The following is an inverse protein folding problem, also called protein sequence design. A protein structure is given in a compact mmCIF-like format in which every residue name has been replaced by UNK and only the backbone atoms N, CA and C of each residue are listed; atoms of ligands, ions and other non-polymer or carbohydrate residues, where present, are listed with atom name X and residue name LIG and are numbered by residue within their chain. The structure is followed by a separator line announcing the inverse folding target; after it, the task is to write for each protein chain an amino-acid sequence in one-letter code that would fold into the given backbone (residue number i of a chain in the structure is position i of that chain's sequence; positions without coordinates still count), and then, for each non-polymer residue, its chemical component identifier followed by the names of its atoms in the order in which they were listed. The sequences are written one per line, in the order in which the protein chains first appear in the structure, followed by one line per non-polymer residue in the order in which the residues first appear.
data_IF_705261745369
#
_entry.id   IF_705261745369
#
_cell.length_a   1.000
_cell.length_b   1.000
_cell.length_c   1.000
_cell.angle_alpha   90.00
_cell.angle_beta   90.00
_cell.angle_gamma   90.00
#
_symmetry.space_group_name_H-M   'P 1'
#
loop_
_entity.id
_entity.type
_entity.pdbx_description
1 polymer ?
#
# COMPACT_ATOMS: atom_id res chain seq x y z
N UNK A 1 19.17 44.65 25.77
CA UNK A 1 17.71 45.07 24.81
C UNK A 1 17.33 43.68 23.86
N UNK A 2 16.14 43.43 24.03
CA UNK A 2 15.63 41.71 23.36
C UNK A 2 15.18 42.62 22.14
N UNK A 3 15.79 42.53 20.72
CA UNK A 3 15.21 43.10 19.31
C UNK A 3 14.02 41.95 19.13
N UNK A 4 12.67 42.00 19.29
CA UNK A 4 11.92 41.34 18.48
C UNK A 4 11.87 41.35 17.19
N UNK A 5 12.37 40.14 16.51
CA UNK A 5 12.09 39.91 14.63
C UNK A 5 10.72 39.05 15.19
N UNK A 6 9.62 40.39 14.58
CA UNK A 6 8.46 38.74 14.45
C UNK A 6 8.18 38.54 13.13
N UNK A 7 8.83 37.61 12.82
CA UNK A 7 8.86 36.84 11.07
C UNK A 7 7.62 37.04 11.22
N UNK A 8 6.57 37.43 10.72
CA UNK A 8 5.06 36.78 9.74
C UNK A 8 5.52 35.63 8.74
N UNK A 9 5.20 34.62 9.18
CA UNK A 9 5.29 33.68 8.21
C UNK A 9 3.75 33.95 7.75
N UNK A 10 3.93 34.52 6.68
CA UNK A 10 2.66 34.94 5.83
C UNK A 10 2.45 33.13 5.33
N UNK A 11 1.63 32.33 5.74
CA UNK A 11 1.16 31.06 5.19
C UNK A 11 0.84 31.08 3.66
N UNK A 12 1.29 30.74 2.85
CA UNK A 12 0.56 30.91 1.26
C UNK A 12 -0.71 30.50 1.45
N UNK A 13 -1.57 31.16 0.87
CA UNK A 13 -3.10 31.38 0.89
C UNK A 13 -3.13 30.11 -0.16
N UNK A 14 -3.79 28.94 0.05
CA UNK A 14 -4.43 28.34 -1.02
C UNK A 14 -5.33 28.66 -1.47
N UNK A 15 -5.77 29.16 -3.12
CA UNK A 15 -6.72 29.05 -3.71
C UNK A 15 -7.18 27.67 -3.21
N UNK A 16 -8.07 27.51 -2.76
CA UNK A 16 -9.01 26.15 -2.20
C UNK A 16 -9.09 24.86 -3.68
N UNK A 17 -8.41 24.40 -3.78
CA UNK A 17 -8.16 23.17 -4.48
C UNK A 17 -9.51 22.08 -4.26
N UNK A 18 -10.20 22.47 -5.23
CA UNK A 18 -11.44 21.64 -5.01
C UNK A 18 -11.56 20.35 -5.04
N UNK A 19 -12.09 19.25 -3.79
CA UNK A 19 -11.04 18.40 -4.28
C UNK A 19 -12.83 17.40 -4.39
N UNK A 20 -12.71 16.74 -5.43
CA UNK A 20 -14.15 15.88 -6.26
C UNK A 20 -13.93 14.50 -5.98
N UNK A 21 -15.01 13.96 -4.96
CA UNK A 21 -15.32 13.04 -5.34
C UNK A 21 -16.60 11.77 -6.18
N UNK A 22 -16.24 11.43 -7.12
CA UNK A 22 -17.37 10.85 -8.12
C UNK A 22 -17.69 9.51 -7.74
N UNK A 23 -19.33 9.60 -8.00
CA UNK A 23 -19.73 8.15 -7.85
C UNK A 23 -20.17 7.91 -9.41
N UNK A 24 -19.71 6.26 -9.90
CA UNK A 24 -19.52 6.55 -11.53
C UNK A 24 -20.13 4.83 -11.17
N UNK A 25 -21.04 4.66 -11.90
CA UNK A 25 -22.02 3.95 -12.62
C UNK A 25 -23.15 4.09 -13.43
N UNK A 26 -23.49 2.90 -13.61
CA UNK A 26 -25.21 2.34 -14.36
C UNK A 26 -26.25 3.77 -13.74
N UNK A 27 -26.37 4.59 -14.75
CA UNK A 27 -27.56 5.85 -14.16
C UNK A 27 -28.70 5.49 -13.50
N UNK A 28 -29.47 4.02 -13.61
CA UNK A 28 -30.37 3.73 -12.57
C UNK A 28 -29.91 3.61 -11.05
N UNK A 29 -28.33 3.46 -10.91
CA UNK A 29 -27.96 2.34 -9.62
C UNK A 29 -27.59 3.53 -8.88
N UNK A 30 -27.26 4.89 -9.53
CA UNK A 30 -26.18 6.46 -9.00
C UNK A 30 -27.39 6.65 -8.03
N UNK A 31 -28.66 6.62 -7.71
CA UNK A 31 -29.29 7.13 -7.51
C UNK A 31 -29.55 6.40 -5.97
N UNK A 32 -29.63 5.29 -6.31
CA UNK A 32 -29.45 4.16 -5.09
C UNK A 32 -28.18 4.09 -4.53
N UNK A 33 -26.61 4.84 -4.22
CA UNK A 33 -26.31 5.12 -3.38
C UNK A 33 -26.15 6.45 -2.37
N UNK A 34 -26.38 5.81 -1.20
CA UNK A 34 -27.05 6.91 -0.14
C UNK A 34 -25.47 7.54 0.53
N UNK A 35 -25.59 8.74 -0.01
CA UNK A 35 -24.21 9.89 0.17
C UNK A 35 -25.17 10.53 1.46
N UNK A 36 -24.00 10.79 1.69
CA UNK A 36 -24.23 11.60 3.24
C UNK A 36 -24.56 13.02 3.32
N UNK A 37 -25.69 13.81 3.75
CA UNK A 37 -25.77 15.36 3.74
C UNK A 37 -24.50 15.85 4.27
N UNK A 38 -23.59 16.35 3.24
CA UNK A 38 -22.48 17.30 3.13
C UNK A 38 -21.50 17.13 4.10
N UNK A 39 -20.56 16.19 4.89
CA UNK A 39 -19.85 15.57 5.86
C UNK A 39 -18.66 16.05 5.57
N UNK A 40 -18.07 16.75 3.89
CA UNK A 40 -16.81 17.85 4.35
C UNK A 40 -16.50 18.70 3.57
N UNK A 41 -16.23 20.07 3.97
CA UNK A 41 -15.96 20.90 3.93
C UNK A 41 -14.64 21.14 2.90
N UNK A 42 -15.29 21.79 1.59
CA UNK A 42 -14.38 22.21 0.49
C UNK A 42 -14.64 20.69 -0.57
N UNK A 43 -14.92 19.62 -0.36
CA UNK A 43 -15.31 18.77 -1.10
C UNK A 43 -16.42 18.59 -2.08
N UNK A 44 -16.32 18.69 -3.15
CA UNK A 44 -17.70 18.27 -4.75
C UNK A 44 -17.93 16.70 -4.50
N UNK A 45 -19.10 16.68 -4.20
CA UNK A 45 -19.82 14.89 -4.46
C UNK A 45 -20.21 14.84 -6.12
N UNK A 46 -19.82 14.25 -6.63
CA UNK A 46 -20.49 14.12 -8.42
C UNK A 46 -21.07 13.01 -8.87
N UNK A 47 -22.48 12.40 -9.69
CA UNK A 47 -22.64 10.98 -9.70
C UNK A 47 -22.53 11.41 -11.48
N UNK A 48 -21.65 10.15 -11.92
CA UNK A 48 -21.53 10.47 -13.19
C UNK A 48 -21.60 9.05 -13.53
N UNK A 49 -22.97 9.22 -14.78
CA UNK A 49 -22.79 7.53 -16.21
C UNK A 49 -21.70 7.03 -15.74
N UNK A 50 -21.47 5.91 -16.42
CA UNK A 50 -20.65 5.00 -17.12
C UNK A 50 -19.98 5.74 -18.62
N UNK A 51 -20.94 6.05 -19.23
CA UNK A 51 -20.57 6.60 -20.11
C UNK A 51 -20.27 7.86 -20.63
N UNK A 52 -20.48 8.64 -19.56
CA UNK A 52 -19.92 9.89 -19.31
C UNK A 52 -18.66 10.42 -18.29
N UNK A 53 -18.13 8.81 -18.03
CA UNK A 53 -16.80 9.26 -16.84
C UNK A 53 -15.74 9.42 -17.65
N UNK A 54 -15.42 9.08 -19.19
CA UNK A 54 -14.28 9.60 -20.02
C UNK A 54 -13.94 11.26 -19.89
N UNK A 55 -15.66 11.51 -20.73
CA UNK A 55 -15.66 13.09 -20.56
C UNK A 55 -15.50 13.33 -19.24
N UNK A 56 -16.02 13.21 -18.23
CA UNK A 56 -15.99 13.69 -16.74
C UNK A 56 -14.65 14.33 -16.45
N UNK A 57 -13.97 12.83 -16.84
CA UNK A 57 -12.07 13.04 -16.10
C UNK A 57 -11.18 14.25 -16.94
N UNK A 58 -11.90 14.32 -18.12
CA UNK A 58 -11.35 15.08 -19.16
C UNK A 58 -11.99 16.64 -19.01
N UNK A 59 -13.26 16.77 -18.62
CA UNK A 59 -13.85 17.81 -18.18
C UNK A 59 -12.95 18.64 -17.01
N UNK A 60 -12.07 17.82 -16.09
CA UNK A 60 -12.09 18.08 -14.19
C UNK A 60 -11.32 19.82 -14.81
N UNK A 61 -10.77 19.83 -15.85
CA UNK A 61 -9.63 20.93 -15.84
C UNK A 61 -8.28 20.98 -14.78
N UNK A 62 -8.23 21.96 -13.86
CA UNK A 62 -7.28 21.94 -12.55
C UNK A 62 -7.70 21.56 -11.68
N UNK A 63 -8.95 20.98 -11.28
CA UNK A 63 -9.50 20.41 -10.68
C UNK A 63 -8.90 19.07 -10.01
N UNK A 64 -9.74 18.38 -8.51
CA UNK A 64 -8.74 17.12 -7.85
C UNK A 64 -9.25 16.20 -7.95
N UNK A 65 -9.92 15.23 -8.46
CA UNK A 65 -10.35 13.87 -7.87
C UNK A 65 -9.74 12.86 -6.98
N UNK A 66 -10.22 13.14 -6.12
CA UNK A 66 -9.31 12.65 -4.95
C UNK A 66 -9.89 11.13 -4.76
N UNK A 67 -11.16 10.98 -4.76
CA UNK A 67 -11.65 9.94 -4.52
C UNK A 67 -13.11 9.36 -5.55
N UNK A 68 -12.90 7.89 -6.23
CA UNK A 68 -13.59 7.85 -7.31
C UNK A 68 -14.48 6.71 -6.75
N UNK A 69 -15.84 6.16 -6.92
CA UNK A 69 -16.89 4.75 -6.37
C UNK A 69 -17.55 4.45 -7.15
N UNK A 70 -16.67 3.56 -7.75
CA UNK A 70 -16.97 2.72 -8.77
C UNK A 70 -18.00 1.43 -8.48
N UNK A 71 -19.87 1.73 -8.95
CA UNK A 71 -20.79 1.08 -8.39
C UNK A 71 -20.74 0.31 -10.15
N UNK A 72 -20.21 -1.01 -9.70
CA UNK A 72 -20.12 -2.19 -10.38
C UNK A 72 -20.81 -3.19 -10.53
N UNK A 73 -22.30 -3.78 -11.06
CA UNK A 73 -22.59 -5.00 -10.91
C UNK A 73 -21.54 -6.09 -11.00
N UNK A 74 -21.73 -7.40 -10.65
CA UNK A 74 -20.35 -7.85 -10.75
C UNK A 74 -19.69 -8.23 -11.84
N UNK A 75 -18.60 -7.96 -12.62
CA UNK A 75 -18.02 -8.02 -13.74
C UNK A 75 -17.62 -7.07 -14.36
N UNK A 76 -18.30 -5.79 -14.51
CA UNK A 76 -17.99 -4.28 -15.30
C UNK A 76 -16.86 -3.49 -14.50
N UNK A 77 -15.60 -3.38 -14.86
CA UNK A 77 -14.65 -2.67 -14.18
C UNK A 77 -13.92 -1.43 -15.52
N UNK A 78 -15.39 -1.15 -16.87
CA UNK A 78 -15.04 0.17 -17.48
C UNK A 78 -14.20 1.06 -17.29
N UNK A 79 -15.07 1.83 -16.11
CA UNK A 79 -14.75 3.02 -15.14
C UNK A 79 -12.96 2.60 -14.55
N UNK A 80 -12.59 1.71 -14.33
CA UNK A 80 -11.49 1.72 -13.59
C UNK A 80 -10.51 1.48 -14.75
N UNK A 81 -10.19 0.71 -15.86
CA UNK A 81 -9.65 0.94 -16.97
C UNK A 81 -9.68 2.41 -17.89
N UNK A 82 -10.69 3.14 -17.69
CA UNK A 82 -10.66 4.18 -17.98
C UNK A 82 -9.54 5.42 -17.00
N UNK A 83 -9.93 5.20 -15.85
CA UNK A 83 -9.34 6.34 -14.88
C UNK A 83 -7.68 5.81 -15.04
N UNK A 84 -7.31 4.87 -15.15
CA UNK A 84 -5.60 4.19 -15.43
C UNK A 84 -5.27 4.62 -16.71
N UNK A 85 -5.62 4.72 -17.79
CA UNK A 85 -5.72 5.21 -18.67
C UNK A 85 -5.32 6.59 -18.50
N UNK A 86 -5.65 7.17 -17.85
CA UNK A 86 -5.12 9.12 -17.30
C UNK A 86 -3.97 9.01 -16.44
N UNK A 87 -2.67 9.29 -16.88
CA UNK A 87 -1.07 9.42 -15.76
C UNK A 87 -1.46 10.11 -14.90
N UNK A 88 -2.12 11.30 -15.01
CA UNK A 88 -2.26 12.07 -14.21
C UNK A 88 -3.50 12.14 -12.80
N UNK A 89 -4.33 10.89 -13.38
CA UNK A 89 -5.32 10.58 -12.35
C UNK A 89 -5.13 9.20 -11.57
N UNK A 90 -4.17 8.34 -11.87
CA UNK A 90 -3.31 7.40 -11.03
C UNK A 90 -3.36 7.26 -9.66
N UNK A 91 -3.61 8.73 -8.65
CA UNK A 91 -3.51 9.05 -7.68
C UNK A 91 -5.04 8.72 -7.21
N UNK A 92 -5.54 8.86 -7.50
CA UNK A 92 -7.51 8.69 -7.29
C UNK A 92 -7.89 7.60 -6.42
N UNK A 93 -8.42 7.38 -5.68
CA UNK A 93 -8.28 6.23 -4.88
C UNK A 93 -9.74 5.87 -5.21
N UNK A 94 -9.53 4.77 -5.57
CA UNK A 94 -10.79 3.79 -5.93
C UNK A 94 -11.35 2.90 -5.36
N UNK A 95 -12.65 3.26 -5.09
CA UNK A 95 -13.35 1.93 -4.21
C UNK A 95 -14.32 1.29 -4.88
N UNK A 96 -15.10 0.11 -5.02
CA UNK A 96 -15.89 -0.44 -5.62
C UNK A 96 -17.29 -0.71 -4.34
N UNK A 97 -18.33 -0.14 -5.44
CA UNK A 97 -19.55 -0.56 -4.50
C UNK A 97 -19.87 -1.58 -5.08
N UNK A 98 -20.20 -2.46 -4.55
CA UNK A 98 -20.57 -3.85 -5.42
C UNK A 98 -21.44 -4.05 -4.63
N UNK A 99 -22.89 -4.82 -5.19
CA UNK A 99 -23.96 -5.94 -4.72
C UNK A 99 -23.21 -7.14 -4.66
N UNK A 100 -22.87 -8.13 -3.44
CA UNK A 100 -22.66 -8.92 -3.64
C UNK A 100 -22.98 -10.05 -4.80
N UNK A 101 -22.28 -10.57 -5.15
CA UNK A 101 -22.31 -11.96 -4.83
C UNK A 101 -21.01 -13.07 -4.38
N UNK A 102 -21.84 -14.49 -3.77
CA UNK A 102 -20.70 -15.31 -2.99
C UNK A 102 -19.46 -15.57 -4.24
N UNK A 103 -19.30 -14.68 -5.33
CA UNK A 103 -18.24 -15.42 -6.04
C UNK A 103 -16.75 -14.11 -5.49
N UNK A 104 -15.49 -14.51 -5.21
CA UNK A 104 -14.71 -14.56 -5.78
C UNK A 104 -14.29 -13.85 -6.99
N UNK A 105 -14.06 -12.04 -6.95
CA UNK A 105 -12.95 -11.69 -8.15
C UNK A 105 -11.64 -12.44 -8.26
N UNK A 106 -11.34 -12.77 -9.40
CA UNK A 106 -10.23 -13.16 -9.46
C UNK A 106 -9.26 -12.14 -9.62
N UNK A 107 -8.55 -11.99 -9.19
CA UNK A 107 -7.15 -11.17 -9.33
C UNK A 107 -6.71 -11.00 -10.52
N UNK A 108 -7.26 -9.23 -11.33
CA UNK A 108 -7.58 -9.51 -12.39
C UNK A 108 -6.37 -8.09 -11.70
N UNK A 109 -5.40 -7.50 -13.37
CA UNK A 109 -4.54 -6.28 -13.27
C UNK A 109 -4.90 -5.03 -13.22
N UNK A 110 -6.50 -5.35 -13.68
CA UNK A 110 -7.80 -3.91 -13.19
C UNK A 110 -7.73 -3.46 -11.85
N UNK A 111 -7.37 -4.23 -11.09
CA UNK A 111 -7.93 -4.39 -9.48
C UNK A 111 -6.69 -4.04 -8.99
N UNK A 112 -5.34 -3.62 -9.21
CA UNK A 112 -4.55 -3.35 -8.35
C UNK A 112 -4.36 -2.06 -7.59
N UNK A 113 -5.09 -1.06 -8.19
CA UNK A 113 -5.64 0.36 -7.42
C UNK A 113 -6.52 0.13 -6.72
N UNK A 114 -7.70 -0.51 -6.55
CA UNK A 114 -8.93 -0.88 -5.86
C UNK A 114 -8.38 -0.65 -4.21
N UNK A 115 -8.86 0.50 -3.70
CA UNK A 115 -8.44 0.50 -2.05
C UNK A 115 -9.56 -0.36 -1.58
N UNK A 116 -10.97 -0.42 -1.91
CA UNK A 116 -12.20 -1.25 -1.02
C UNK A 116 -13.05 -1.86 -2.29
N UNK A 117 -13.88 -3.01 -1.62
CA UNK A 117 -14.76 -3.21 -1.85
C UNK A 117 -15.94 -3.04 -1.07
N UNK A 118 -16.67 -2.26 -1.41
CA UNK A 118 -18.03 -1.99 -0.41
C UNK A 118 -19.39 -2.70 -0.64
N UNK A 119 -19.94 -3.48 0.11
CA UNK A 119 -20.87 -3.87 0.13
C UNK A 119 -22.08 -3.12 0.23
N UNK A 120 -22.65 -2.73 -1.15
CA UNK A 120 -23.72 -1.68 -1.76
C UNK A 120 -25.06 -2.25 -0.76
N UNK A 121 -25.39 -3.57 -0.27
CA UNK A 121 -26.52 -4.38 0.15
C UNK A 121 -26.66 -3.86 1.75
N UNK A 122 -25.81 -3.62 2.50
CA UNK A 122 -25.60 -3.26 3.50
C UNK A 122 -24.55 -1.88 3.61
N UNK A 123 -25.22 -0.96 2.74
CA UNK A 123 -24.07 0.28 2.45
C UNK A 123 -25.07 1.12 3.61
N UNK A 124 -24.64 1.76 4.42
CA UNK A 124 -25.64 3.02 5.41
C UNK A 124 -24.53 4.57 5.28
N UNK A 125 -25.24 5.34 5.00
CA UNK A 125 -24.63 6.91 4.63
C UNK A 125 -23.41 6.72 5.22
N UNK A 126 -23.14 6.68 6.70
CA UNK A 126 -22.12 6.69 7.87
C UNK A 126 -20.86 5.59 7.71
N UNK A 127 -21.08 4.31 6.75
CA UNK A 127 -20.17 3.57 6.13
C UNK A 127 -19.46 4.03 4.93
N UNK A 128 -20.25 4.72 4.11
CA UNK A 128 -19.71 5.35 2.72
C UNK A 128 -19.52 6.50 3.16
N UNK A 129 -19.73 7.07 4.50
CA UNK A 129 -18.79 8.44 4.73
C UNK A 129 -17.28 8.43 5.23
N UNK A 130 -16.92 6.83 5.78
CA UNK A 130 -16.08 6.55 6.67
C UNK A 130 -15.22 6.50 5.50
N UNK A 131 -15.52 5.56 4.30
CA UNK A 131 -15.13 5.24 3.03
C UNK A 131 -14.60 6.28 2.56
N UNK A 132 -15.46 7.10 2.02
CA UNK A 132 -14.32 8.86 1.42
C UNK A 132 -13.40 9.26 2.53
N UNK A 133 -14.46 9.68 3.69
CA UNK A 133 -12.86 10.48 4.50
C UNK A 133 -11.86 9.00 4.87
N UNK A 134 -11.53 8.00 4.75
CA UNK A 134 -10.08 6.79 4.41
C UNK A 134 -9.77 7.39 3.30
N UNK A 135 -10.47 7.55 2.08
CA UNK A 135 -9.91 7.73 0.87
C UNK A 135 -9.23 9.05 0.65
N UNK A 136 -9.73 10.21 0.66
CA UNK A 136 -9.22 11.60 1.08
C UNK A 136 -8.10 11.67 1.97
N UNK A 137 -8.03 11.17 3.36
CA UNK A 137 -7.00 10.85 4.26
C UNK A 137 -5.94 10.63 3.08
N UNK A 138 -5.99 9.30 2.77
CA UNK A 138 -4.89 8.24 1.90
C UNK A 138 -4.73 9.29 0.33
N UNK A 139 -5.58 10.07 -0.14
CA UNK A 139 -5.71 11.18 -0.95
C UNK A 139 -4.52 12.26 -0.77
N UNK A 140 -4.88 13.05 0.07
CA UNK A 140 -4.56 14.12 1.22
C UNK A 140 -2.50 13.43 1.47
N UNK A 141 -2.96 12.19 2.50
CA UNK A 141 -1.35 11.49 2.24
C UNK A 141 -0.35 12.23 1.19
N UNK A 142 0.34 12.11 1.61
CA UNK A 142 2.05 12.77 1.24
C UNK A 142 2.07 11.88 -0.31
N UNK A 143 1.13 10.83 -0.60
CA UNK A 143 0.79 9.98 -1.94
C UNK A 143 0.62 11.36 -2.98
N UNK A 144 0.55 12.59 -2.79
CA UNK A 144 -0.01 13.59 -3.92
C UNK A 144 1.13 14.12 -3.97
N UNK A 145 2.18 14.67 -3.35
CA UNK A 145 3.42 15.52 -3.38
C UNK A 145 4.08 14.61 -4.57
N UNK A 146 4.75 15.14 -5.42
CA UNK A 146 5.25 14.44 -6.69
C UNK A 146 6.73 14.37 -6.16
N UNK A 147 6.92 13.85 -5.00
CA UNK A 147 8.40 13.37 -4.48
C UNK A 147 8.50 14.91 -4.00
N UNK A 148 8.98 14.75 -2.20
CA UNK A 148 8.95 15.83 -1.44
C UNK A 148 10.39 16.55 -2.06
N UNK A 149 10.92 17.51 -2.72
CA UNK A 149 11.86 17.77 -3.52
C UNK A 149 13.00 18.60 -1.83
N UNK A 150 12.46 18.43 -0.91
CA UNK A 150 13.29 18.84 0.61
C UNK A 150 12.91 17.86 1.36
N UNK A 151 14.06 16.83 2.14
CA UNK A 151 14.16 15.92 2.31
C UNK A 151 16.05 16.26 3.54
N UNK A 152 15.19 15.86 4.45
CA UNK A 152 16.61 16.13 5.22
C UNK A 152 16.87 14.72 6.03
N UNK A 153 17.80 14.44 5.89
CA UNK A 153 18.60 13.27 7.02
C UNK A 153 19.06 13.88 7.98
N UNK A 154 19.20 15.57 7.77
CA UNK A 154 19.38 16.31 8.94
C UNK A 154 17.82 16.85 9.66
N UNK A 155 18.13 17.33 11.16
CA UNK A 155 17.10 17.33 11.83
C UNK A 155 15.80 18.61 11.64
N UNK A 156 15.74 19.10 10.22
CA UNK A 156 15.35 20.28 10.14
C UNK A 156 13.54 20.26 10.28
N UNK A 157 13.26 18.58 9.64
CA UNK A 157 11.56 18.20 10.11
C UNK A 157 11.24 16.51 8.89
N UNK A 158 10.76 16.45 9.66
CA UNK A 158 11.16 14.43 9.73
C UNK A 158 9.17 14.08 8.45
N UNK A 159 9.36 14.59 7.22
CA UNK A 159 8.08 14.99 6.83
C UNK A 159 7.52 13.34 6.39
N UNK A 160 8.41 12.40 6.18
CA UNK A 160 7.88 10.81 6.51
C UNK A 160 7.49 10.45 7.48
N UNK A 161 7.86 11.26 8.77
CA UNK A 161 7.37 10.55 9.68
C UNK A 161 5.61 11.22 10.03
N UNK A 162 5.83 12.27 10.14
CA UNK A 162 4.74 12.87 9.88
C UNK A 162 3.54 12.85 8.74
N UNK A 163 4.34 12.29 7.51
CA UNK A 163 3.02 11.59 7.06
C UNK A 163 2.35 10.08 7.77
N UNK A 164 3.27 9.02 8.09
CA UNK A 164 2.64 8.01 9.12
C UNK A 164 2.01 8.48 10.20
N UNK A 165 2.44 9.62 11.27
CA UNK A 165 1.29 9.91 12.41
C UNK A 165 0.03 10.31 11.78
N UNK A 166 -0.22 11.16 10.03
CA UNK A 166 -1.77 11.34 9.83
C UNK A 166 -2.40 10.47 9.17
N UNK A 167 -1.60 9.34 8.84
CA UNK A 167 -2.18 7.97 7.94
C UNK A 167 -2.39 6.56 8.69
N UNK A 168 -2.11 7.04 9.55
CA UNK A 168 -1.89 5.79 10.67
C UNK A 168 -3.53 5.29 11.14
N UNK A 169 -3.99 4.08 11.18
CA UNK A 169 -5.22 3.36 11.41
C UNK A 169 -5.21 2.79 12.95
N UNK A 170 -6.36 3.06 13.19
CA UNK A 170 -7.00 2.58 14.26
C UNK A 170 -7.54 0.77 14.43
N UNK A 171 -7.16 -0.12 14.76
CA UNK A 171 -7.60 -1.42 15.24
C UNK A 171 -9.20 -1.19 15.33
N UNK A 172 -9.64 -0.59 15.94
CA UNK A 172 -11.38 0.02 16.33
C UNK A 172 -11.92 0.23 14.87
N UNK A 173 -11.24 0.00 13.58
CA UNK A 173 -11.80 0.56 12.37
C UNK A 173 -12.28 -0.91 11.76
N UNK A 174 -11.78 -1.48 12.34
CA UNK A 174 -12.26 -3.44 12.16
C UNK A 174 -13.19 -3.78 13.33
N UNK A 175 -14.79 -3.81 12.90
CA UNK A 175 -15.79 -4.31 13.85
C UNK A 175 -15.68 -5.59 13.25
N UNK A 176 -14.88 -6.28 14.71
CA UNK A 176 -15.16 -7.55 14.49
C UNK A 176 -16.39 -8.71 15.22
N UNK A 177 -17.23 -8.01 15.58
CA UNK A 177 -18.69 -8.08 15.44
C UNK A 177 -19.53 -8.74 14.23
N UNK A 178 -19.14 -8.15 12.83
CA UNK A 178 -19.25 -8.27 11.86
C UNK A 178 -18.58 -9.71 10.81
N UNK A 179 -18.10 -10.46 11.67
CA UNK A 179 -17.29 -11.68 11.39
C UNK A 179 -18.56 -12.67 10.74
N UNK A 180 -18.29 -13.38 9.86
CA UNK A 180 -19.34 -14.05 8.93
C UNK A 180 -18.68 -15.30 8.78
N UNK A 181 -18.56 -16.10 9.67
CA UNK A 181 -17.73 -17.20 10.31
C UNK A 181 -18.11 -18.24 9.28
N UNK A 182 -19.63 -18.70 8.61
CA UNK A 182 -19.94 -19.28 7.48
C UNK A 182 -19.16 -18.73 6.03
N UNK A 183 -18.39 -18.04 5.76
CA UNK A 183 -18.10 -17.34 4.77
C UNK A 183 -16.41 -17.46 5.01
N UNK A 184 -15.78 -18.08 5.97
CA UNK A 184 -14.46 -18.61 6.05
C UNK A 184 -14.16 -19.89 5.77
N UNK A 185 -12.85 -19.84 5.06
CA UNK A 185 -12.67 -21.41 4.25
C UNK A 185 -11.70 -22.11 5.05
N UNK A 186 -11.60 -22.95 5.34
CA UNK A 186 -10.05 -23.63 6.26
C UNK A 186 -8.88 -23.40 5.72
N UNK A 187 -8.41 -23.62 3.78
CA UNK A 187 -7.45 -22.50 3.44
C UNK A 187 -7.33 -20.84 3.81
N UNK A 188 -8.40 -20.16 3.97
CA UNK A 188 -8.26 -18.59 4.48
C UNK A 188 -7.81 -18.72 5.81
N UNK A 189 -8.65 -19.24 6.76
CA UNK A 189 -7.76 -19.12 8.24
C UNK A 189 -6.58 -19.82 8.60
N UNK A 190 -6.09 -20.74 7.58
CA UNK A 190 -4.56 -21.50 7.63
C UNK A 190 -4.08 -20.38 7.21
N UNK A 191 -4.21 -19.78 6.01
CA UNK A 191 -2.92 -18.71 4.99
C UNK A 191 -3.20 -16.89 6.21
N UNK A 192 -4.29 -17.01 7.25
CA UNK A 192 -4.39 -16.21 8.46
C UNK A 192 -3.53 -16.44 9.43
N UNK A 193 -3.66 -17.86 10.04
CA UNK A 193 -2.80 -17.82 11.15
C UNK A 193 -0.97 -18.48 10.49
N UNK A 194 -0.24 -18.56 9.80
CA UNK A 194 0.58 -18.53 9.22
C UNK A 194 1.26 -17.15 8.93
N UNK A 195 0.43 -16.38 8.00
CA UNK A 195 0.84 -14.88 8.01
C UNK A 195 0.86 -13.95 9.35
N UNK A 196 0.02 -14.64 10.15
CA UNK A 196 0.36 -13.51 11.66
C UNK A 196 1.51 -14.34 12.20
N UNK A 197 1.99 -15.69 12.21
CA UNK A 197 3.33 -16.03 12.43
C UNK A 197 4.26 -15.20 11.71
N UNK A 198 4.16 -15.11 10.30
CA UNK A 198 5.15 -14.59 9.87
C UNK A 198 5.24 -12.97 10.05
N UNK A 199 4.44 -12.33 10.41
CA UNK A 199 4.22 -11.19 11.07
C UNK A 199 5.07 -10.77 12.23
N UNK A 200 5.08 -11.88 13.08
CA UNK A 200 6.08 -11.59 14.06
C UNK A 200 7.36 -11.41 13.96
N UNK A 201 8.09 -11.96 12.87
CA UNK A 201 9.23 -11.90 12.56
C UNK A 201 9.64 -10.59 12.08
N UNK A 202 8.87 -9.21 12.56
CA UNK A 202 9.27 -8.05 11.73
C UNK A 202 10.09 -7.38 12.94
N UNK A 203 9.87 -7.73 14.04
CA UNK A 203 10.71 -7.35 15.67
C UNK A 203 12.38 -7.49 15.42
N UNK A 204 12.21 -8.58 14.78
CA UNK A 204 14.20 -8.40 14.59
C UNK A 204 14.45 -7.67 13.29
N UNK A 205 13.69 -7.07 12.28
CA UNK A 205 13.92 -6.19 11.24
C UNK A 205 13.89 -4.77 11.82
N UNK A 206 12.80 -4.59 12.83
CA UNK A 206 12.65 -2.93 13.37
C UNK A 206 13.99 -2.63 13.79
N UNK A 207 14.79 -3.72 14.80
CA UNK A 207 16.10 -3.67 15.64
C UNK A 207 17.14 -3.63 14.91
N UNK A 208 17.00 -4.72 13.62
CA UNK A 208 18.47 -4.32 12.80
C UNK A 208 18.35 -3.06 11.64
N UNK A 209 16.97 -2.22 11.78
CA UNK A 209 17.43 -0.97 11.01
C UNK A 209 17.26 0.07 12.02
N UNK A 210 17.33 0.00 13.39
CA UNK A 210 17.65 1.22 14.61
C UNK A 210 19.83 0.61 14.87
N UNK A 211 19.77 -0.76 14.56
CA UNK A 211 21.55 -0.33 14.51
C UNK A 211 22.15 -0.42 13.23
N UNK A 212 21.49 -0.26 11.96
CA UNK A 212 22.01 0.01 11.03
C UNK A 212 22.19 1.64 10.86
N UNK A 213 21.41 2.17 10.90
CA UNK A 213 20.90 3.75 10.89
C UNK A 213 20.94 3.95 12.58
N UNK A 214 21.87 3.34 13.70
CA UNK A 214 21.79 4.67 14.98
C UNK A 214 22.59 6.24 15.04
N UNK A 215 22.98 6.03 14.10
CA UNK A 215 23.46 7.72 13.20
C UNK A 215 23.23 8.36 12.68
N UNK A 216 21.64 8.12 12.20
CA UNK A 216 20.71 8.96 11.25
C UNK A 216 19.45 8.92 11.97
N UNK A 217 18.95 10.40 12.07
CA UNK A 217 17.58 10.78 13.09
C UNK A 217 16.39 10.56 12.40
N UNK A 218 16.19 10.63 11.25
CA UNK A 218 15.24 10.81 10.32
C UNK A 218 14.43 9.21 10.03
N UNK A 219 15.65 8.45 9.29
CA UNK A 219 15.50 7.10 9.23
C UNK A 219 14.89 6.14 10.35
N UNK A 220 15.14 6.66 11.82
CA UNK A 220 15.34 6.11 12.88
C UNK A 220 13.86 6.07 13.47
N UNK A 221 13.74 7.55 13.47
CA UNK A 221 12.26 8.00 13.86
C UNK A 221 11.25 7.28 13.07
N UNK A 222 11.42 7.18 11.86
CA UNK A 222 10.20 6.31 10.84
C UNK A 222 10.74 4.80 11.17
N UNK A 223 11.47 4.19 11.39
CA UNK A 223 11.97 3.16 11.99
C UNK A 223 11.20 2.10 12.95
N UNK A 224 10.99 3.67 14.03
CA UNK A 224 10.26 3.40 15.30
C UNK A 224 8.41 3.02 14.78
N UNK A 225 8.30 3.94 13.87
CA UNK A 225 6.81 3.81 13.28
C UNK A 225 6.44 2.75 12.58
N UNK A 226 7.37 2.51 11.19
CA UNK A 226 7.32 1.40 11.20
C UNK A 226 7.12 -0.24 11.25
N UNK A 227 7.87 -0.42 12.84
CA UNK A 227 7.96 -1.48 13.70
C UNK A 227 6.48 -1.53 14.12
N UNK A 228 5.65 -0.62 14.81
CA UNK A 228 4.85 -0.48 15.49
C UNK A 228 3.68 -0.89 14.28
N UNK A 229 3.84 -0.37 13.38
CA UNK A 229 2.64 -0.71 12.49
C UNK A 229 2.73 -2.37 11.48
N UNK A 230 3.93 -2.76 11.51
CA UNK A 230 4.26 -4.29 11.34
C UNK A 230 3.79 -5.00 12.57
N UNK A 231 4.06 -4.31 13.75
CA UNK A 231 3.74 -5.33 15.07
C UNK A 231 2.05 -5.55 15.17
N UNK A 232 1.43 -3.97 14.85
CA UNK A 232 -0.12 -4.19 14.49
C UNK A 232 -0.77 -5.10 13.59
N UNK A 233 -0.06 -5.43 12.30
CA UNK A 233 -0.08 -6.73 11.41
C UNK A 233 -0.21 -8.09 11.93
N UNK A 234 0.06 -8.43 13.36
CA UNK A 234 -0.10 -9.11 13.80
C UNK A 234 -0.80 -9.50 14.63
N UNK A 235 -0.78 -8.24 15.46
CA UNK A 235 -1.98 -8.31 16.32
C UNK A 235 -3.26 -8.07 15.94
N UNK A 236 -3.75 -7.54 14.74
CA UNK A 236 -4.86 -7.43 14.27
C UNK A 236 -5.49 -8.92 13.48
N UNK A 237 -4.73 -9.77 12.70
CA UNK A 237 -4.80 -11.00 12.77
C UNK A 237 -5.18 -11.91 14.12
N UNK A 238 -4.16 -11.84 15.12
CA UNK A 238 -4.45 -12.94 16.07
C UNK A 238 -5.79 -12.57 16.69
N UNK A 239 -6.59 -11.30 16.78
CA UNK A 239 -7.56 -10.67 17.32
C UNK A 239 -8.65 -11.59 16.50
N UNK A 240 -8.76 -11.03 15.61
CA UNK A 240 -9.36 -12.13 14.24
C UNK A 240 -9.38 -13.56 14.62
N UNK A 241 -8.38 -13.94 14.62
CA UNK A 241 -8.41 -15.42 15.11
C UNK A 241 -8.94 -15.77 16.23
N UNK A 242 -8.84 -15.29 17.41
CA UNK A 242 -9.07 -15.27 18.92
C UNK A 242 -10.64 -15.20 18.70
N UNK A 243 -11.24 -13.93 18.01
CA UNK A 243 -12.55 -14.02 17.89
C UNK A 243 -13.40 -15.06 17.09
N UNK A 244 -12.97 -16.17 16.50
CA UNK A 244 -13.11 -17.19 15.52
C UNK A 244 -12.91 -18.33 16.51
N UNK A 245 -12.36 -18.40 17.82
CA UNK A 245 -12.05 -19.17 18.82
C UNK A 245 -10.16 -19.80 18.64
N UNK A 246 -9.16 -19.48 17.91
CA UNK A 246 -8.01 -19.92 17.14
C UNK A 246 -7.49 -18.84 18.34
N UNK A 247 -6.75 -19.37 18.99
CA UNK A 247 -5.04 -18.96 19.84
C UNK A 247 -3.84 -19.13 19.13
N UNK A 248 -3.35 -17.92 18.71
CA UNK A 248 -1.65 -18.15 17.88
C UNK A 248 -0.67 -17.49 19.50
N UNK A 249 -0.29 -18.04 19.47
CA UNK A 249 0.64 -18.58 20.68
C UNK A 249 2.27 -17.29 20.22
N UNK A 250 2.65 -16.65 20.42
CA UNK A 250 3.72 -15.91 20.05
C UNK A 250 5.10 -16.51 20.21
N UNK A 251 5.07 -17.80 21.03
CA UNK A 251 6.13 -18.51 21.19
C UNK A 251 7.11 -19.17 20.17
N UNK A 252 5.61 -19.19 19.29
CA UNK A 252 6.05 -20.40 17.97
C UNK A 252 7.10 -19.15 16.87
N UNK A 253 6.96 -17.74 17.32
CA UNK A 253 7.52 -16.87 16.23
C UNK A 253 8.95 -16.44 16.94
N UNK A 254 9.33 -16.49 18.11
CA UNK A 254 10.55 -16.72 18.58
C UNK A 254 11.81 -17.27 17.94
N UNK A 255 11.69 -18.36 17.48
CA UNK A 255 12.42 -19.61 16.94
C UNK A 255 13.31 -18.83 15.10
N UNK A 256 12.37 -17.66 14.54
CA UNK A 256 12.43 -17.59 13.21
C UNK A 256 13.19 -16.71 12.54
N UNK A 257 13.86 -15.65 13.25
CA UNK A 257 14.72 -14.92 12.07
C UNK A 257 15.93 -14.41 13.26
N UNK A 258 17.19 -14.98 13.04
CA UNK A 258 18.31 -13.97 13.81
C UNK A 258 18.52 -12.82 12.60
N UNK A 259 19.12 -11.55 13.84
CA UNK A 259 19.27 -10.81 13.22
C UNK A 259 20.20 -10.55 12.23
N UNK A 260 20.57 -10.35 11.02
CA UNK A 260 21.28 -10.42 9.60
C UNK A 260 21.98 -9.18 9.92
N UNK A 261 23.15 -9.76 9.18
CA UNK A 261 24.56 -9.08 9.71
C UNK A 261 23.88 -7.24 8.95
N UNK A 262 24.51 -6.25 9.12
CA UNK A 262 25.00 -4.85 8.64
C UNK A 262 25.06 -5.31 7.22
N UNK A 263 23.92 -4.76 6.55
CA UNK A 263 24.63 -4.72 4.96
C UNK A 263 25.54 -3.46 5.00
N UNK A 264 26.16 -3.78 3.63
CA UNK A 264 27.77 -3.35 3.43
C UNK A 264 27.28 -1.77 2.93
N UNK A 265 26.03 -2.14 2.31
CA UNK A 265 25.40 -0.70 1.51
C UNK A 265 24.12 -0.12 1.49
N UNK A 266 23.72 0.80 2.47
CA UNK A 266 22.28 1.35 2.84
C UNK A 266 21.30 1.29 1.66
N UNK A 267 21.54 1.98 0.33
CA UNK A 267 20.98 1.66 -0.17
C UNK A 267 20.48 0.61 -0.93
N UNK A 268 21.63 -0.84 -0.90
CA UNK A 268 21.06 -1.73 -1.18
C UNK A 268 20.16 -2.63 -0.17
N UNK A 269 20.17 -2.52 1.29
CA UNK A 269 19.53 -2.60 2.34
C UNK A 269 17.66 -1.84 2.12
N UNK A 270 17.97 -0.64 1.46
CA UNK A 270 16.72 0.18 0.90
C UNK A 270 16.05 -0.73 0.13
N UNK A 271 16.62 -0.97 -1.08
CA UNK A 271 16.15 -1.97 -2.32
C UNK A 271 15.40 -2.93 -2.28
N UNK A 272 16.52 -3.82 -0.77
CA UNK A 272 15.94 -5.12 -0.69
C UNK A 272 13.99 -4.73 -0.05
N UNK A 273 14.02 -3.63 0.89
CA UNK A 273 12.99 -3.38 1.47
C UNK A 273 11.77 -3.21 0.23
N UNK A 274 11.83 -2.26 -0.29
CA UNK A 274 11.53 -1.88 -1.45
C UNK A 274 10.49 -2.84 -2.39
N UNK A 275 11.61 -3.81 -2.28
CA UNK A 275 11.11 -4.94 -3.06
C UNK A 275 10.29 -5.76 -2.18
N UNK A 276 10.30 -6.24 -1.38
CA UNK A 276 9.72 -7.36 -0.20
C UNK A 276 8.50 -6.38 0.09
N UNK A 277 8.58 -4.81 0.33
CA UNK A 277 7.52 -4.62 0.79
C UNK A 277 6.13 -4.37 -0.43
N UNK A 278 7.00 -3.90 -1.47
CA UNK A 278 6.21 -3.68 -2.78
C UNK A 278 5.40 -5.56 -3.15
N UNK A 279 6.18 -6.38 -2.87
CA UNK A 279 5.57 -7.62 -3.18
C UNK A 279 4.83 -8.26 -1.90
N UNK A 280 4.52 -7.73 -0.65
CA UNK A 280 4.02 -8.31 0.46
C UNK A 280 2.48 -7.13 0.45
N UNK A 281 2.80 -5.78 -0.22
CA UNK A 281 1.68 -5.12 -0.69
C UNK A 281 0.51 -5.91 -1.51
N UNK A 282 1.47 -6.58 -2.64
CA UNK A 282 0.52 -7.12 -3.96
C UNK A 282 0.22 -8.56 -3.16
N UNK A 283 0.87 -8.80 -2.34
CA UNK A 283 0.38 -10.59 -1.25
C UNK A 283 -1.15 -10.26 -0.44
N UNK A 284 -0.87 -9.12 0.08
CA UNK A 284 -1.96 -8.68 0.86
C UNK A 284 -3.22 -8.35 0.09
N UNK A 285 -3.07 -7.63 -1.15
CA UNK A 285 -4.26 -7.17 -2.07
C UNK A 285 -4.89 -8.13 -2.43
N UNK A 286 -4.10 -9.14 -3.11
CA UNK A 286 -4.53 -10.55 -3.48
C UNK A 286 -4.87 -11.02 -2.51
N UNK A 287 -4.61 -11.79 -1.74
CA UNK A 287 -5.09 -11.86 -0.58
C UNK A 287 -7.02 -11.16 -0.46
N UNK A 288 -7.04 -9.76 0.43
CA UNK A 288 -7.98 -9.50 -0.10
C UNK A 288 -9.28 -9.77 -0.99
N UNK A 289 -8.78 -9.29 -2.56
CA UNK A 289 -9.28 -10.06 -3.27
C UNK A 289 -10.16 -11.08 -3.52
N UNK A 290 -9.29 -12.17 -2.96
CA UNK A 290 -9.91 -14.18 -2.59
C UNK A 290 -10.66 -13.86 -1.33
N UNK A 291 -11.04 -13.22 -0.41
CA UNK A 291 -11.25 -13.60 0.63
C UNK A 291 -12.53 -12.94 0.29
N UNK A 292 -13.54 -13.83 0.66
CA UNK A 292 -15.07 -13.93 0.83
C UNK A 292 -15.81 -13.08 2.04
N UNK A 293 -15.22 -13.59 2.93
CA UNK A 293 -15.44 -12.79 4.59
C UNK A 293 -15.23 -10.96 4.78
N UNK A 294 -16.06 -10.49 4.72
CA UNK A 294 -15.80 -8.85 4.74
C UNK A 294 -14.68 -8.25 5.71
N UNK A 295 -15.04 -9.02 6.81
CA UNK A 295 -13.84 -8.34 8.28
C UNK A 295 -12.47 -9.13 7.96
N UNK A 296 -12.00 -9.81 7.33
CA UNK A 296 -10.89 -10.62 7.09
C UNK A 296 -10.26 -9.77 5.66
N UNK A 297 -11.24 -9.69 4.70
CA UNK A 297 -10.86 -9.02 3.50
C UNK A 297 -10.58 -7.50 4.03
N UNK A 298 -11.17 -6.80 5.25
CA UNK A 298 -10.51 -5.73 5.53
C UNK A 298 -9.36 -5.52 6.28
N UNK A 299 -9.04 -6.60 6.63
CA UNK A 299 -7.59 -6.60 7.50
C UNK A 299 -6.59 -6.96 5.99
N UNK A 300 -6.97 -7.85 5.33
CA UNK A 300 -6.11 -7.65 4.00
C UNK A 300 -5.45 -6.39 3.66
N UNK A 301 -6.70 -5.60 2.86
CA UNK A 301 -6.74 -4.00 3.16
C UNK A 301 -5.43 -3.10 3.58
N UNK A 302 -5.96 -3.32 5.38
CA UNK A 302 -5.22 -2.67 5.69
C UNK A 302 -3.60 -3.05 6.05
N UNK A 303 -3.75 -4.11 6.00
CA UNK A 303 -2.06 -4.71 5.93
C UNK A 303 -1.24 -4.51 4.47
N UNK A 304 -1.85 -4.47 3.16
CA UNK A 304 -1.54 -4.27 1.97
C UNK A 304 -1.31 -2.89 1.55
N UNK A 305 -1.93 -2.18 2.35
CA UNK A 305 -2.23 -0.84 2.33
C UNK A 305 -0.97 0.40 3.00
N UNK A 306 -0.52 -0.51 4.35
CA UNK A 306 0.68 0.17 5.02
C UNK A 306 1.81 -0.51 4.23
N UNK A 307 2.16 -1.57 4.12
CA UNK A 307 3.25 -2.30 2.73
C UNK A 307 3.52 -1.23 1.47
N UNK A 308 2.26 -1.18 0.83
CA UNK A 308 2.36 0.20 0.04
C UNK A 308 3.05 1.27 0.53
N UNK A 309 2.38 1.81 1.56
CA UNK A 309 3.30 3.08 2.22
C UNK A 309 4.79 2.57 2.38
N UNK A 310 5.22 1.87 3.35
CA UNK A 310 6.33 1.03 3.43
C UNK A 310 7.15 1.19 2.22
N UNK A 311 7.14 0.25 1.64
CA UNK A 311 7.96 0.22 0.22
C UNK A 311 8.02 1.69 -0.56
N UNK A 312 7.00 2.77 -0.07
CA UNK A 312 7.43 4.40 -0.84
C UNK A 312 7.99 4.96 0.13
N UNK A 313 8.15 4.72 1.73
CA UNK A 313 9.39 5.37 2.41
C UNK A 313 10.61 5.17 1.87
N UNK A 314 10.89 3.55 2.25
CA UNK A 314 12.09 3.03 1.83
C UNK A 314 12.62 3.67 0.56
N UNK A 315 11.72 4.05 -0.81
CA UNK A 315 12.06 4.51 -1.96
C UNK A 315 12.66 5.52 -1.62
N UNK A 316 11.88 6.68 -0.73
CA UNK A 316 12.25 8.34 -0.65
C UNK A 316 13.60 8.39 0.05
N UNK A 317 13.59 7.40 0.96
CA UNK A 317 15.13 7.29 1.70
C UNK A 317 16.55 6.80 0.61
N UNK A 318 15.96 5.94 -0.29
CA UNK A 318 16.60 5.15 -1.01
C UNK A 318 17.18 6.37 -2.57
N UNK A 319 16.43 6.94 -2.44
CA UNK A 319 16.69 8.27 -3.90
C UNK A 319 17.69 9.03 -3.31
N UNK A 320 17.28 9.34 -1.86
CA UNK A 320 18.07 10.16 -1.07
C UNK A 320 20.14 9.70 -1.04
N UNK A 321 19.69 8.67 -0.51
CA UNK A 321 21.45 7.62 -1.10
C UNK A 321 21.52 8.49 -2.16
N UNK A 322 21.31 7.76 -3.19
CA UNK A 322 21.16 7.37 -4.48
C UNK A 322 21.81 8.81 -5.04
N UNK A 323 20.94 10.01 -4.58
CA UNK A 323 21.32 11.55 -5.27
C UNK A 323 22.93 11.96 -4.76
N UNK A 324 23.25 11.39 -3.45
CA UNK A 324 24.36 11.57 -3.04
C UNK A 324 25.65 10.94 -3.41
N UNK A 325 25.48 9.94 -3.90
CA UNK A 325 26.66 9.03 -4.29
C UNK A 325 26.36 7.87 -5.24
N UNK A 326 26.89 8.14 -6.61
CA UNK A 326 26.73 6.91 -7.56
C UNK A 326 27.04 5.51 -7.26
N UNK A 327 27.64 5.36 -6.19
CA UNK A 327 28.03 4.05 -5.45
C UNK A 327 26.92 3.52 -4.56
N UNK A 328 25.58 4.03 -5.06
CA UNK A 328 24.37 3.78 -3.79
C UNK A 328 23.69 3.83 -4.82
N UNK A 329 23.82 4.28 -6.42
CA UNK A 329 22.86 3.81 -7.11
C UNK A 329 23.21 2.37 -7.78
N UNK A 330 24.78 2.19 -7.62
CA UNK A 330 24.93 1.42 -8.49
C UNK A 330 24.73 -0.18 -7.36
N UNK A 331 24.74 0.08 -6.11
CA UNK A 331 24.33 -0.50 -4.63
C UNK A 331 23.13 -1.65 -4.69
N UNK A 332 21.65 -0.41 -5.11
CA UNK A 332 20.47 -0.51 -5.22
C UNK A 332 20.25 -1.13 -6.47
N UNK A 333 20.72 -0.73 -7.68
CA UNK A 333 20.49 -1.86 -8.94
C UNK A 333 21.09 -3.10 -9.11
N UNK A 334 22.51 -3.29 -8.06
CA UNK A 334 22.88 -4.54 -8.17
C UNK A 334 21.94 -5.55 -7.23
N UNK A 335 21.49 -5.24 -6.34
CA UNK A 335 20.21 -5.36 -5.28
C UNK A 335 19.07 -5.66 -6.20
N UNK A 336 17.95 -4.97 -6.67
CA UNK A 336 17.37 -5.29 -7.95
C UNK A 336 17.61 -6.06 -9.52
N UNK A 337 18.55 -6.22 -9.49
CA UNK A 337 19.06 -7.37 -10.60
C UNK A 337 19.05 -8.79 -9.88
N UNK A 338 19.73 -8.94 -8.73
CA UNK A 338 19.62 -10.29 -8.15
C UNK A 338 18.55 -10.66 -7.58
N UNK A 339 16.92 -9.64 -6.85
CA UNK A 339 16.22 -10.09 -6.59
C UNK A 339 14.88 -10.44 -7.49
N UNK A 340 14.83 -9.66 -8.74
CA UNK A 340 14.09 -9.65 -9.88
C UNK A 340 14.95 -10.65 -11.10
N UNK A 341 16.18 -11.12 -10.84
CA UNK A 341 16.69 -12.04 -11.84
C UNK A 341 15.94 -13.61 -11.39
N UNK A 342 16.19 -13.54 -9.79
CA UNK A 342 15.85 -14.66 -9.10
C UNK A 342 14.29 -14.98 -8.48
N UNK A 343 13.46 -15.59 -9.58
CA UNK A 343 12.54 -15.64 -8.75
C UNK A 343 12.01 -16.88 -8.38
N UNK A 344 13.19 -18.03 -8.28
CA UNK A 344 13.20 -19.14 -7.67
C UNK A 344 12.70 -19.58 -6.33
N UNK A 345 12.53 -18.52 -6.07
CA UNK A 345 12.02 -18.60 -4.41
C UNK A 345 10.71 -18.23 -4.20
N UNK A 346 9.47 -17.86 -5.12
CA UNK A 346 8.62 -17.23 -4.72
C UNK A 346 8.12 -15.47 -4.38
N UNK A 347 7.12 -15.23 -3.52
CA UNK A 347 7.09 -13.79 -2.92
C UNK A 347 8.45 -13.60 -1.54
N UNK A 348 9.24 -12.61 -1.43
CA UNK A 348 9.92 -13.02 -0.60
C UNK A 348 9.94 -11.14 0.69
N UNK A 349 9.29 -11.63 1.65
CA UNK A 349 9.11 -10.18 2.61
C UNK A 349 10.24 -9.85 3.69
N UNK A 350 10.54 -8.67 4.54
CA UNK A 350 11.40 -8.49 5.64
C UNK A 350 10.64 -9.54 6.76
N UNK A 351 10.28 -9.91 6.73
CA UNK A 351 9.17 -10.89 8.00
C UNK A 351 9.72 -12.18 7.58
N UNK A 352 9.91 -12.69 6.39
CA UNK A 352 10.71 -13.91 6.00
C UNK A 352 10.05 -14.51 4.53
N UNK A 353 10.24 -15.72 4.25
CA UNK A 353 9.72 -16.07 2.62
C UNK A 353 8.09 -16.11 3.49
N UNK A 354 7.24 -15.94 2.70
CA UNK A 354 5.62 -16.50 2.59
C UNK A 354 5.92 -18.43 2.75
N UNK A 355 5.85 -18.68 3.62
CA UNK A 355 5.40 -20.09 3.75
C UNK A 355 6.73 -20.99 3.96
N UNK A 356 7.96 -21.07 4.15
CA UNK A 356 8.87 -22.08 4.15
C UNK A 356 8.48 -23.42 5.06
N UNK A 357 7.77 -23.02 5.86
CA UNK A 357 7.19 -24.32 7.03
C UNK A 357 5.95 -24.59 7.20
N UNK A 358 4.65 -23.88 5.79
CA UNK A 358 3.58 -24.10 6.31
C UNK A 358 2.83 -25.65 5.81
N UNK A 359 2.07 -25.88 7.09
CA UNK A 359 1.33 -27.03 7.23
C UNK A 359 0.03 -27.67 6.30
N UNK A 360 -0.34 -26.79 5.80
CA UNK A 360 -1.81 -26.43 4.71
C UNK A 360 -1.10 -26.72 3.63
N UNK A 361 -1.22 -27.82 2.80
CA UNK A 361 -1.41 -27.81 1.50
C UNK A 361 -1.88 -27.09 0.51
N UNK A 362 -3.41 -26.79 0.82
CA UNK A 362 -5.03 -26.35 0.20
C UNK A 362 -4.67 -24.78 0.72
N UNK A 363 -4.26 -24.10 1.39
CA UNK A 363 -4.00 -22.72 1.30
C UNK A 363 -2.38 -22.07 0.89
N UNK A 364 -1.32 -23.20 0.71
CA UNK A 364 -0.51 -22.84 -0.21
C UNK A 364 -0.60 -22.83 -1.45
N UNK A 365 -1.25 -24.01 -2.14
CA UNK A 365 -1.73 -23.92 -3.51
C UNK A 365 -2.45 -22.93 -4.48
N UNK A 366 -3.51 -22.36 -3.29
CA UNK A 366 -4.38 -21.21 -3.44
C UNK A 366 -3.43 -19.90 -4.14
N UNK A 367 -2.55 -20.02 -3.35
CA UNK A 367 -1.63 -19.06 -3.41
C UNK A 367 -0.49 -19.16 -4.11
N UNK A 368 -0.14 -20.19 -4.64
CA UNK A 368 1.25 -20.73 -5.78
C UNK A 368 0.72 -20.22 -7.10
N UNK A 369 -0.78 -20.69 -7.40
CA UNK A 369 -1.94 -20.37 -8.19
C UNK A 369 -1.52 -18.33 -8.79
N UNK A 370 -1.61 -17.85 -7.73
CA UNK A 370 -1.84 -16.27 -8.09
C UNK A 370 -0.43 -15.63 -8.25
N UNK A 371 1.03 -16.35 -7.47
CA UNK A 371 1.73 -15.79 -6.98
C UNK A 371 2.37 -15.53 -8.43
N UNK A 372 2.60 -16.06 -9.86
CA UNK A 372 3.33 -15.22 -10.79
C UNK A 372 2.60 -14.03 -11.37
N UNK A 373 1.53 -13.52 -11.45
CA UNK A 373 0.56 -12.27 -11.62
C UNK A 373 1.28 -11.64 -10.38
N UNK A 374 1.04 -11.97 -8.95
CA UNK A 374 1.54 -11.15 -8.00
C UNK A 374 2.92 -10.44 -8.12
N UNK A 375 3.49 -11.41 -8.49
CA UNK A 375 4.84 -11.08 -8.46
C UNK A 375 5.44 -10.21 -9.74
N UNK A 376 4.66 -9.91 -10.82
CA UNK A 376 4.74 -9.48 -11.76
C UNK A 376 4.19 -8.27 -11.95
N UNK A 377 3.28 -8.30 -10.76
CA UNK A 377 3.06 -6.37 -10.52
C UNK A 377 3.38 -5.84 -10.02
N UNK A 378 4.22 -6.54 -9.13
CA UNK A 378 5.19 -6.20 -7.80
C UNK A 378 6.48 -5.48 -8.21
N UNK A 379 7.03 -6.47 -9.43
CA UNK A 379 7.87 -6.21 -10.34
C UNK A 379 7.80 -4.97 -10.97
N UNK A 380 6.87 -4.99 -11.74
CA UNK A 380 6.67 -3.59 -12.33
C UNK A 380 6.39 -2.18 -11.57
N UNK A 381 5.99 -2.37 -10.77
CA UNK A 381 6.62 -1.06 -9.44
C UNK A 381 7.63 -0.85 -9.41
N UNK A 382 8.38 -1.93 -9.01
CA UNK A 382 9.66 -1.67 -8.25
C UNK A 382 10.42 -1.29 -9.62
N UNK A 383 10.26 -1.98 -10.88
CA UNK A 383 11.27 -1.43 -11.84
C UNK A 383 10.69 0.40 -12.55
N UNK A 384 9.54 0.49 -12.03
CA UNK A 384 9.19 1.86 -12.35
C UNK A 384 9.95 3.30 -11.10
N UNK A 385 10.03 2.42 -9.83
CA UNK A 385 10.60 3.18 -8.53
C UNK A 385 11.92 3.46 -9.44
N UNK A 386 12.52 2.42 -9.77
CA UNK A 386 14.45 2.26 -10.50
C UNK A 386 14.43 3.54 -11.62
N UNK A 387 13.79 3.26 -12.17
CA UNK A 387 13.06 4.30 -13.48
C UNK A 387 13.55 6.02 -12.60
N UNK A 388 12.48 6.00 -11.84
CA UNK A 388 12.37 7.25 -11.49
C UNK A 388 13.71 7.50 -10.28
N UNK A 389 14.42 6.51 -9.94
CA UNK A 389 15.61 6.91 -8.70
C UNK A 389 16.58 6.98 -9.57
N UNK A 390 16.70 6.29 -10.91
CA UNK A 390 17.86 6.83 -11.86
C UNK A 390 17.70 7.99 -12.75
N UNK A 391 16.35 8.49 -12.44
CA UNK A 391 16.23 9.49 -13.66
C UNK A 391 16.26 9.03 -15.20
N UNK A 392 16.12 7.43 -15.50
CA UNK A 392 16.21 6.97 -17.05
C UNK A 392 14.74 6.22 -17.20
N UNK A 393 14.20 6.66 -17.88
CA UNK A 393 12.71 6.20 -18.85
C UNK A 393 13.72 4.66 -19.68
N UNK A 394 14.70 4.27 -19.78
CA UNK A 394 14.70 3.29 -20.52
C UNK A 394 15.26 1.80 -19.96
N UNK A 395 14.77 2.36 -18.94
CA UNK A 395 14.53 0.91 -17.67
C UNK A 395 13.75 -0.12 -17.65
N UNK A 396 13.53 -0.15 -18.51
CA UNK A 396 11.87 -1.76 -18.58
C UNK A 396 12.02 -2.75 -18.23
N UNK A 397 13.30 -3.16 -17.93
CA UNK A 397 13.13 -4.80 -17.86
C UNK A 397 14.28 -4.96 -16.86
N UNK A 398 14.75 -6.25 -16.11
CA UNK A 398 15.60 -6.81 -15.93
C UNK A 398 16.75 -7.00 -16.39
N UNK A 399 16.83 -6.91 -17.85
CA UNK A 399 18.09 -6.76 -19.27
C UNK A 399 18.84 -5.75 -18.85
N UNK A 400 17.79 -4.35 -18.44
CA UNK A 400 18.04 -3.31 -18.70
C UNK A 400 18.82 -2.98 -17.68
N UNK A 401 18.51 -3.38 -16.49
CA UNK A 401 19.38 -3.36 -14.47
C UNK A 401 20.77 -3.88 -14.89
N UNK A 402 21.03 -5.10 -16.04
CA UNK A 402 22.18 -5.37 -16.04
C UNK A 402 22.98 -4.44 -17.20
N UNK A 403 22.59 -3.95 -18.20
CA UNK A 403 23.12 -3.00 -18.98
C UNK A 403 23.88 -1.95 -18.52
N UNK A 404 22.63 -1.30 -17.16
CA UNK A 404 23.16 -0.29 -16.43
C UNK A 404 24.10 -0.73 -15.75
N UNK A 405 24.26 -1.72 -14.59
CA UNK A 405 25.56 -2.06 -14.39
C UNK A 405 27.26 -2.72 -14.98
N UNK A 406 26.58 -2.93 -16.55
CA UNK A 406 27.76 -2.98 -17.20
C UNK A 406 28.32 -1.87 -17.86
N UNK A 407 27.56 -0.52 -17.42
CA UNK A 407 28.03 0.76 -18.06
C UNK A 407 28.64 1.53 -17.20
N UNK A 408 28.97 0.91 -15.66
CA UNK A 408 29.32 1.52 -14.69
C UNK A 408 30.85 0.62 -14.00
N UNK A 409 30.68 -0.36 -14.84
CA UNK A 409 32.39 -1.12 -14.80
C UNK A 409 33.28 -0.71 -15.55
N UNK A 410 32.71 -0.21 -17.00
CA UNK A 410 33.95 0.59 -17.84
C UNK A 410 34.02 1.60 -17.72
#
# INVERSE_FOLDING_TARGET
MKTTLACAVSAPSPERAIHRVAVVGPRRELDGVPLPAAPWPGVLVDRVADEAFADYLDGLGGETLAVVLVVAEAGDRGPLRILRSRPERLRTRAYLLARAPARLLAPVEDDSDVEGIVDLDRLTPEALARAVENGLRAYGALGTNPLIPEYYLDATYNRIFDWFETTKWDWRELDLSQIRRELLTEPEIDILQESAIIEFGTLPGAHNFLREWADEYSFSSWALSWGAEEARHSLVQCRYLHEIGIDVRAKHALYKREPYPIGENRAATLMMNIISESRAAEYYKTLARLTREPVLRAVWRLLGRDESRHARAFFVFCKELVASAEENAVAAVQMAYVWLADRRRGVKHPAGFFYPHSSSTSGLRQIEQYAPVMTDVADRKVLAMIRNLLDDESVQSVGDLKAYLRSKVA
#
